data_IF_495159969835
#
_entry.id   IF_495159969835
#
_cell.length_a   1.000
_cell.length_b   1.000
_cell.length_c   1.000
_cell.angle_alpha   90.00
_cell.angle_beta   90.00
_cell.angle_gamma   90.00
#
_symmetry.space_group_name_H-M   'P 1'
#
loop_
_entity.id
_entity.type
_entity.pdbx_description
1 polymer ?
#
# COMPACT_ATOMS: atom_id res chain seq x y z
N UNK A 1 7.50 7.12 5.92
CA UNK A 1 6.91 6.02 6.03
C UNK A 1 5.76 5.20 5.57
N UNK A 2 5.23 3.99 6.06
CA UNK A 2 3.83 3.99 5.20
C UNK A 2 2.91 3.02 6.13
N UNK A 3 1.73 3.58 6.05
CA UNK A 3 0.24 2.75 6.98
C UNK A 3 -0.57 2.56 6.01
N UNK A 4 -0.86 1.40 6.85
CA UNK A 4 -1.81 0.36 5.51
C UNK A 4 -2.91 0.38 6.21
N UNK A 5 -4.21 0.45 5.40
CA UNK A 5 -5.66 0.30 6.37
C UNK A 5 -6.36 -0.81 5.20
N UNK A 6 -7.23 -1.83 5.68
CA UNK A 6 -7.73 -2.66 4.98
C UNK A 6 -9.21 -2.16 4.93
N UNK A 7 -10.06 -2.27 3.94
CA UNK A 7 -11.23 -1.93 3.88
C UNK A 7 -12.14 -3.08 3.51
N UNK A 8 -11.61 -4.09 3.12
CA UNK A 8 -12.19 -5.20 2.86
C UNK A 8 -10.70 -6.48 2.71
N UNK A 9 -11.30 -7.95 2.86
CA UNK A 9 -10.41 -8.80 2.97
C UNK A 9 -10.65 -10.12 2.84
N UNK A 10 -11.92 -10.05 2.27
CA UNK A 10 -12.47 -11.38 1.79
C UNK A 10 -12.24 -11.66 -0.39
N UNK A 11 -12.33 -12.76 -0.13
CA UNK A 11 -12.20 -12.92 -1.57
C UNK A 11 -13.75 -13.50 -2.17
N UNK A 12 -13.93 -13.10 -3.50
CA UNK A 12 -14.51 -13.54 -4.35
C UNK A 12 -16.09 -12.72 -4.00
N UNK A 13 -16.09 -12.72 -2.52
CA UNK A 13 -17.54 -12.09 -2.02
C UNK A 13 -17.88 -11.52 -0.52
N UNK A 14 -18.42 -10.51 -0.53
CA UNK A 14 -18.81 -10.03 0.59
C UNK A 14 -19.19 -11.20 2.02
N UNK A 15 -19.03 -11.06 3.11
CA UNK A 15 -19.25 -11.72 3.68
C UNK A 15 -19.84 -11.01 5.23
N UNK A 16 -20.79 -11.77 6.49
CA UNK A 16 -21.20 -10.67 7.52
C UNK A 16 -19.84 -10.10 7.89
N UNK A 17 -19.10 -10.49 7.94
CA UNK A 17 -17.59 -10.01 8.64
C UNK A 17 -16.84 -9.48 7.96
N UNK A 18 -16.42 -9.54 6.39
CA UNK A 18 -15.58 -9.13 5.79
C UNK A 18 -15.92 -8.84 4.26
N UNK A 19 -15.95 -7.73 3.87
CA UNK A 19 -15.70 -6.82 2.84
C UNK A 19 -14.72 -7.47 1.63
N UNK A 20 -15.71 -7.37 0.28
CA UNK A 20 -14.03 -7.71 -0.60
C UNK A 20 -13.42 -6.64 -0.97
N UNK A 21 -11.97 -7.09 -1.36
CA UNK A 21 -10.78 -6.55 -1.48
C UNK A 21 -10.84 -4.85 -1.83
N UNK A 22 -10.10 -4.41 -0.70
CA UNK A 22 -9.96 -2.80 -1.07
C UNK A 22 -8.81 -2.34 0.06
N UNK A 23 -8.15 -1.66 -0.29
CA UNK A 23 -6.68 -1.53 0.66
C UNK A 23 -6.35 0.24 0.88
N UNK A 24 -5.92 0.90 1.69
CA UNK A 24 -5.67 1.92 1.85
C UNK A 24 -4.17 2.29 1.93
N UNK A 25 -3.44 2.71 1.46
CA UNK A 25 -1.83 2.98 1.72
C UNK A 25 -1.84 4.60 1.68
N UNK A 26 -1.62 4.96 2.57
CA UNK A 26 -0.89 6.56 3.23
C UNK A 26 1.08 6.51 2.93
N UNK A 27 1.24 7.40 2.56
CA UNK A 27 2.83 8.05 3.64
C UNK A 27 2.67 8.53 4.73
N UNK A 28 3.20 8.54 5.40
CA UNK A 28 3.30 9.49 7.15
C UNK A 28 3.60 10.59 6.93
N UNK A 29 3.55 11.44 5.47
CA UNK A 29 4.24 12.45 5.57
C UNK A 29 3.04 13.94 5.22
N UNK A 30 2.31 13.19 4.61
CA UNK A 30 1.18 13.98 4.44
C UNK A 30 0.11 13.38 4.38
N UNK A 31 -1.63 13.90 3.97
CA UNK A 31 -2.44 12.87 3.92
C UNK A 31 -3.12 12.32 2.82
N UNK A 32 -2.67 12.15 1.91
CA UNK A 32 -2.77 11.74 0.48
C UNK A 32 -2.55 10.57 0.98
N UNK A 33 -3.41 9.26 -0.30
CA UNK A 33 -3.16 7.95 -0.08
C UNK A 33 -3.47 7.52 -1.39
N UNK A 34 -3.44 6.53 -1.25
CA UNK A 34 -3.23 5.34 -2.73
C UNK A 34 -4.83 4.58 -2.06
N UNK A 35 -5.60 3.94 -3.09
CA UNK A 35 -6.01 2.98 -3.13
C UNK A 35 -6.14 1.70 -3.84
N UNK A 36 -5.35 0.49 -2.94
CA UNK A 36 -5.51 -1.10 -3.70
C UNK A 36 -6.52 -1.73 -4.21
N UNK A 37 -6.98 -1.97 -5.35
CA UNK A 37 -8.33 -2.32 -5.42
C UNK A 37 -9.43 -1.62 -4.91
N UNK A 38 -11.22 -1.28 -5.33
CA UNK A 38 -11.91 -1.15 -5.05
C UNK A 38 -12.84 -1.71 -5.38
N UNK A 39 -13.33 -3.14 -4.70
CA UNK A 39 -14.31 -3.93 -4.47
C UNK A 39 -15.55 -3.26 -3.93
N UNK A 40 -16.88 -4.07 -4.64
CA UNK A 40 -17.98 -3.47 -4.27
C UNK A 40 -18.01 -3.00 -2.75
N UNK A 41 -19.23 -2.19 -2.75
CA UNK A 41 -19.24 -1.23 -0.96
C UNK A 41 -17.76 -0.59 -0.49
N UNK A 42 -16.53 -0.52 -1.41
CA UNK A 42 -15.67 0.38 -0.44
C UNK A 42 -15.88 1.53 -0.19
N UNK A 43 -16.83 2.26 -1.07
CA UNK A 43 -16.80 3.41 -0.78
C UNK A 43 -18.10 3.60 0.63
N UNK A 44 -18.85 2.24 1.01
CA UNK A 44 -19.36 2.49 2.23
C UNK A 44 -18.24 2.17 3.87
N UNK A 45 -17.41 1.13 3.10
CA UNK A 45 -16.64 1.09 4.40
C UNK A 45 -15.37 2.44 4.29
N UNK A 46 -15.27 3.32 3.72
CA UNK A 46 -14.60 4.65 3.58
C UNK A 46 -15.28 5.41 4.76
N UNK A 47 -16.72 5.66 4.87
CA UNK A 47 -17.43 6.09 6.09
C UNK A 47 -17.13 5.55 7.05
N UNK A 48 -16.46 4.58 7.64
CA UNK A 48 -15.93 4.30 9.00
C UNK A 48 -14.41 4.99 8.99
N UNK A 49 -13.67 5.47 8.32
CA UNK A 49 -12.25 5.59 8.21
C UNK A 49 -12.42 6.68 8.35
N UNK A 50 -11.24 7.66 8.62
CA UNK A 50 -10.64 8.76 8.99
C UNK A 50 -9.47 9.37 7.31
N UNK A 51 -10.30 8.48 6.50
CA UNK A 51 -10.26 8.81 4.97
C UNK A 51 -10.70 9.48 4.15
N UNK A 52 -10.34 10.95 3.45
CA UNK A 52 -11.19 11.86 2.52
C UNK A 52 -10.72 11.09 1.04
N UNK A 53 -11.90 11.08 0.27
CA UNK A 53 -12.13 11.62 -1.25
C UNK A 53 -11.12 12.12 -1.60
N UNK A 54 -11.27 12.95 -0.92
CA UNK A 54 -10.23 14.83 -1.59
C UNK A 54 -9.04 13.92 -1.56
N UNK A 55 -7.94 13.75 -0.79
CA UNK A 55 -7.08 13.22 -0.50
C UNK A 55 -6.63 11.93 -1.41
N UNK A 56 -7.26 11.11 -1.74
CA UNK A 56 -6.76 9.71 -2.86
C UNK A 56 -6.14 10.61 -4.03
N UNK A 57 -5.40 10.34 -4.16
CA UNK A 57 -4.30 10.04 -5.43
C UNK A 57 -4.27 9.62 -6.62
N UNK A 58 -4.96 8.22 -6.28
CA UNK A 58 -4.84 7.23 -6.86
C UNK A 58 -5.21 6.06 -6.83
N UNK A 59 -5.86 5.43 -7.81
CA UNK A 59 -6.41 4.09 -7.66
C UNK A 59 -5.57 3.08 -8.13
N UNK A 60 -5.19 1.82 -8.14
CA UNK A 60 -4.43 1.12 -8.32
C UNK A 60 -5.19 -0.39 -8.44
N UNK A 61 -5.71 -1.00 -9.55
CA UNK A 61 -6.68 -1.79 -9.81
C UNK A 61 -5.65 -3.16 -10.27
N UNK A 62 -5.56 -4.58 -9.55
CA UNK A 62 -4.42 -5.72 -9.74
C UNK A 62 -5.59 -6.45 -11.00
N UNK A 63 -6.13 -6.58 -11.40
CA UNK A 63 -7.03 -6.96 -12.18
C UNK A 63 -8.68 -6.82 -12.24
N UNK A 64 -9.35 -7.13 -13.37
CA UNK A 64 -10.26 -7.07 -14.09
C UNK A 64 -12.08 -7.78 -13.00
N UNK A 65 -11.95 -8.06 -12.02
CA UNK A 65 -12.67 -9.49 -11.00
C UNK A 65 -13.31 -7.98 -9.92
N UNK A 66 -14.87 -8.56 -10.21
CA UNK A 66 -15.64 -7.25 -9.85
C UNK A 66 -15.52 -7.54 -7.93
N UNK A 67 -14.95 -8.14 -7.88
CA UNK A 67 -14.95 -8.11 -6.17
C UNK A 67 -13.49 -6.69 -5.92
N UNK A 68 -12.78 -7.05 -6.89
CA UNK A 68 -11.44 -5.58 -7.25
C UNK A 68 -11.84 -4.50 -7.65
N UNK A 69 -12.96 -4.45 -8.25
CA UNK A 69 -13.09 -3.15 -9.24
C UNK A 69 -14.53 -2.29 -9.57
N UNK A 70 -15.85 -3.27 -8.66
CA UNK A 70 -17.32 -2.81 -8.58
C UNK A 70 -17.76 -1.87 -7.78
N UNK A 71 -16.70 -1.37 -6.52
CA UNK A 71 -16.81 -0.13 -6.14
C UNK A 71 -16.66 1.07 -6.67
N UNK A 72 -15.82 0.61 -8.00
CA UNK A 72 -15.54 1.99 -8.58
C UNK A 72 -16.35 3.53 -9.24
N UNK A 73 -17.49 2.70 -9.50
CA UNK A 73 -18.79 3.76 -9.95
C UNK A 73 -19.14 4.49 -9.45
N UNK A 74 -19.66 4.13 -8.05
CA UNK A 74 -20.18 4.34 -6.84
C UNK A 74 -18.94 5.59 -6.34
N UNK A 75 -17.77 4.73 -6.36
CA UNK A 75 -16.57 5.73 -4.97
C UNK A 75 -16.89 7.09 -6.20
N UNK A 76 -16.08 6.87 -7.50
CA UNK A 76 -16.18 7.99 -8.33
C UNK A 76 -17.10 8.88 -8.07
N UNK A 77 -18.40 8.65 -8.59
CA UNK A 77 -19.79 9.35 -8.74
C UNK A 77 -19.56 10.34 -6.89
N UNK A 78 -19.66 9.49 -6.27
CA UNK A 78 -19.71 10.02 -4.97
C UNK A 78 -18.58 10.87 -4.51
N UNK A 79 -17.36 10.88 -4.94
CA UNK A 79 -16.25 11.86 -4.92
C UNK A 79 -16.63 13.19 -5.81
N UNK A 80 -17.00 13.19 -7.37
CA UNK A 80 -17.88 14.17 -7.90
C UNK A 80 -19.00 14.86 -7.14
N UNK A 81 -19.87 14.26 -6.31
CA UNK A 81 -21.10 14.67 -5.57
C UNK A 81 -20.44 15.95 -3.85
N UNK A 82 -19.41 15.01 -3.69
CA UNK A 82 -19.16 15.67 -2.46
C UNK A 82 -18.17 16.89 -3.04
N UNK A 83 -17.62 17.34 -4.11
CA UNK A 83 -17.09 18.30 -4.73
C UNK A 83 -15.75 18.25 -4.56
N UNK A 84 -15.27 17.04 -5.04
CA UNK A 84 -13.66 16.86 -5.45
C UNK A 84 -13.54 17.50 -7.04
N UNK A 85 -12.51 18.48 -6.70
CA UNK A 85 -11.56 18.98 -7.48
C UNK A 85 -10.39 18.52 -8.40
N UNK A 86 -9.62 18.02 -7.52
CA UNK A 86 -8.18 17.78 -7.90
C UNK A 86 -8.01 16.47 -8.90
N UNK A 87 -7.22 16.08 -10.20
CA UNK A 87 -7.29 14.97 -10.23
C UNK A 87 -6.94 14.03 -10.01
N UNK A 88 -8.07 12.53 -10.52
CA UNK A 88 -7.81 11.48 -9.70
C UNK A 88 -7.17 10.36 -10.28
N UNK A 89 -6.03 9.94 -10.67
CA UNK A 89 -5.18 8.62 -10.93
C UNK A 89 -5.94 7.12 -10.85
N UNK A 90 -6.45 6.71 -12.41
CA UNK A 90 -6.74 5.66 -12.55
C UNK A 90 -5.80 4.40 -12.86
N UNK A 91 -4.88 3.47 -12.51
CA UNK A 91 -3.56 2.84 -12.64
C UNK A 91 -4.27 1.95 -12.99
N UNK A 92 -5.42 1.27 -14.04
CA UNK A 92 -6.33 0.34 -14.37
C UNK A 92 -6.07 -0.54 -15.55
N UNK A 93 -6.17 -2.31 -15.98
CA UNK A 93 -6.58 -2.29 -16.91
C UNK A 93 -7.30 -1.43 -18.02
N UNK A 94 -6.90 -1.56 -19.06
CA UNK A 94 -7.93 -0.97 -20.00
C UNK A 94 -9.58 -1.22 -20.60
N UNK A 95 -9.61 -2.71 -19.99
CA UNK A 95 -10.67 -2.89 -19.56
C UNK A 95 -11.83 -2.04 -19.18
N UNK A 96 -11.35 -2.12 -17.53
CA UNK A 96 -11.55 -0.75 -16.81
C UNK A 96 -12.15 0.31 -16.78
N UNK A 97 -11.06 0.47 -17.52
CA UNK A 97 -11.63 2.11 -17.99
C UNK A 97 -12.36 2.47 -19.11
N UNK A 98 -12.80 1.36 -20.15
CA UNK A 98 -13.90 1.29 -20.76
C UNK A 98 -14.88 0.97 -20.07
N UNK A 99 -14.77 0.21 -19.10
CA UNK A 99 -16.36 -0.02 -18.25
C UNK A 99 -16.60 1.28 -17.34
N UNK A 100 -15.75 1.90 -17.02
CA UNK A 100 -16.32 3.09 -16.47
C UNK A 100 -16.66 3.99 -17.42
N UNK A 101 -16.22 4.14 -18.23
CA UNK A 101 -16.79 5.06 -19.63
C UNK A 101 -18.12 4.71 -20.13
N UNK A 102 -18.10 3.31 -20.12
CA UNK A 102 -20.39 2.53 -20.59
C UNK A 102 -21.02 3.27 -19.08
N UNK A 103 -20.30 3.21 -18.36
CA UNK A 103 -20.85 3.47 -17.16
C UNK A 103 -21.34 4.76 -16.56
N UNK A 104 -20.07 5.66 -17.22
CA UNK A 104 -20.52 7.49 -17.16
C UNK A 104 -21.68 7.60 -18.14
N UNK A 105 -21.65 6.94 -19.10
CA UNK A 105 -22.35 7.29 -20.47
C UNK A 105 -24.24 7.17 -20.23
N UNK A 106 -23.80 5.56 -19.61
CA UNK A 106 -25.02 5.28 -19.45
C UNK A 106 -26.03 5.81 -18.32
N UNK A 107 -25.45 6.11 -17.28
CA UNK A 107 -25.77 6.44 -16.32
C UNK A 107 -25.94 8.17 -15.57
N UNK A 108 -25.08 8.95 -16.73
CA UNK A 108 -25.57 10.14 -17.13
C UNK A 108 -24.62 10.81 -16.37
N UNK A 109 -23.45 10.62 -15.62
CA UNK A 109 -22.39 10.87 -14.49
C UNK A 109 -21.40 11.60 -14.74
N UNK A 110 -21.43 12.53 -14.83
CA UNK A 110 -20.61 13.47 -15.02
C UNK A 110 -19.55 13.83 -13.53
N UNK A 111 -18.41 13.70 -14.14
CA UNK A 111 -17.10 13.74 -12.91
C UNK A 111 -17.10 15.14 -12.82
N UNK A 112 -17.16 15.85 -11.63
CA UNK A 112 -16.45 17.41 -11.50
C UNK A 112 -14.97 17.72 -11.39
N UNK A 113 -14.32 16.25 -11.97
CA UNK A 113 -12.62 16.25 -11.72
C UNK A 113 -12.35 15.34 -12.61
N UNK A 114 -11.03 15.68 -13.24
CA UNK A 114 -10.35 14.86 -14.18
C UNK A 114 -9.82 13.33 -13.53
N UNK A 115 -10.85 12.44 -14.36
CA UNK A 115 -10.35 11.17 -14.31
C UNK A 115 -9.28 10.96 -15.12
N UNK A 116 -7.70 10.76 -14.73
CA UNK A 116 -6.66 10.29 -15.78
C UNK A 116 -6.50 8.67 -15.53
N UNK A 117 -6.33 8.26 -17.01
CA UNK A 117 -6.49 6.61 -16.70
C UNK A 117 -5.00 6.52 -17.07
N UNK A 118 -4.11 5.34 -16.74
CA UNK A 118 -3.08 4.91 -16.81
C UNK A 118 -3.30 3.57 -16.97
N UNK A 119 -3.03 2.71 -18.07
CA UNK A 119 -2.91 1.45 -18.42
C UNK A 119 -1.63 0.84 -17.91
N UNK A 120 -2.43 0.02 -17.04
CA UNK A 120 -1.27 -0.93 -16.56
C UNK A 120 -0.35 -1.46 -16.65
N UNK A 121 -0.33 -1.46 -18.22
CA UNK A 121 0.22 -2.44 -19.18
C UNK A 121 1.44 -1.98 -19.86
N UNK A 122 1.17 -0.41 -20.17
CA UNK A 122 1.78 0.81 -20.75
C UNK A 122 3.68 0.97 -20.24
N UNK A 123 3.54 0.43 -18.91
CA UNK A 123 4.97 0.90 -18.59
C UNK A 123 4.95 0.13 -17.18
N UNK A 124 6.73 -0.97 -16.92
CA UNK A 124 6.44 -1.25 -15.23
C UNK A 124 7.02 0.04 -14.16
N UNK A 125 7.02 1.23 -14.41
CA UNK A 125 6.66 1.95 -13.66
C UNK A 125 5.50 2.79 -14.12
N UNK A 126 4.57 2.88 -12.75
CA UNK A 126 3.38 3.44 -13.65
C UNK A 126 3.25 4.97 -13.06
N UNK A 127 3.84 5.11 -11.75
CA UNK A 127 3.89 6.61 -11.48
C UNK A 127 5.24 6.97 -10.73
N UNK A 128 5.67 8.00 -10.67
CA UNK A 128 7.21 8.51 -10.40
C UNK A 128 6.93 10.53 -9.58
N UNK A 129 6.84 10.50 -8.23
CA UNK A 129 6.92 11.53 -7.74
C UNK A 129 7.12 12.19 -6.32
N UNK A 130 7.84 12.92 -6.36
CA UNK A 130 7.87 13.41 -4.83
C UNK A 130 8.48 12.37 -3.95
N UNK A 131 9.46 11.23 -4.17
CA UNK A 131 10.58 10.23 -3.68
C UNK A 131 9.63 8.74 -3.97
N UNK A 132 8.35 9.07 -4.33
CA UNK A 132 7.43 7.84 -4.11
C UNK A 132 7.30 7.14 -5.90
N UNK A 133 8.25 6.36 -5.96
CA UNK A 133 8.23 5.25 -7.18
C UNK A 133 6.68 4.11 -7.09
N UNK A 134 5.85 4.30 -8.04
CA UNK A 134 5.19 2.76 -7.45
C UNK A 134 5.32 1.92 -9.18
N UNK A 135 5.66 0.99 -9.20
CA UNK A 135 6.04 -0.24 -10.02
C UNK A 135 4.81 -1.51 -10.41
N UNK A 136 4.61 -1.79 -11.44
CA UNK A 136 3.73 -2.78 -11.54
C UNK A 136 4.82 -4.43 -12.20
N UNK A 137 4.15 -5.37 -11.51
CA UNK A 137 4.55 -6.74 -11.72
C UNK A 137 3.61 -8.11 -12.46
N UNK A 138 3.54 -8.32 -13.64
CA UNK A 138 2.89 -9.22 -13.74
C UNK A 138 2.72 -10.60 -12.78
N UNK A 139 1.53 -11.05 -12.46
CA UNK A 139 1.26 -12.21 -11.99
C UNK A 139 -0.01 -12.69 -12.91
N UNK A 140 0.01 -14.40 -12.58
CA UNK A 140 -0.10 -15.41 -13.02
C UNK A 140 -1.85 -15.62 -12.06
N UNK A 141 -2.58 -15.45 -13.22
CA UNK A 141 -4.07 -15.69 -12.60
C UNK A 141 -5.21 -15.59 -14.06
N UNK A 142 -6.83 -16.31 -13.26
CA UNK A 142 -7.24 -16.29 -14.79
C UNK A 142 -7.88 -15.28 -15.56
N UNK A 143 -7.69 -14.11 -14.76
CA UNK A 143 -7.35 -12.59 -15.74
C UNK A 143 -5.83 -12.32 -15.54
N UNK A 144 -5.52 -11.50 -16.56
CA UNK A 144 -4.19 -10.89 -16.49
C UNK A 144 -4.36 -10.01 -15.23
N UNK A 145 -3.24 -10.12 -14.09
CA UNK A 145 -3.38 -9.61 -12.80
C UNK A 145 -1.58 -9.05 -12.77
N UNK A 146 -1.67 -7.79 -11.68
CA UNK A 146 -0.72 -7.24 -11.19
C UNK A 146 -0.41 -7.26 -9.73
N UNK A 147 1.44 -7.19 -8.85
CA UNK A 147 1.24 -6.69 -7.92
C UNK A 147 2.06 -5.17 -8.11
N UNK A 148 1.45 -4.39 -7.31
CA UNK A 148 2.00 -3.22 -7.37
C UNK A 148 3.56 -3.16 -6.05
N UNK A 149 4.17 -2.64 -6.37
CA UNK A 149 6.05 -2.38 -5.84
C UNK A 149 5.82 -0.77 -5.23
N UNK A 150 5.01 -0.46 -4.08
CA UNK A 150 5.52 1.24 -3.68
C UNK A 150 6.80 1.49 -3.05
N UNK A 151 7.91 2.26 -3.36
CA UNK A 151 9.24 2.43 -3.00
C UNK A 151 8.95 4.10 -2.67
N UNK A 152 9.25 4.46 -1.07
CA UNK A 152 9.12 5.32 -1.00
C UNK A 152 10.53 5.82 -0.35
N UNK A 153 11.43 6.88 -1.03
CA UNK A 153 12.89 7.32 -0.41
C UNK A 153 12.51 9.25 -0.72
N UNK A 154 12.95 9.24 0.83
CA UNK A 154 13.04 10.51 1.49
C UNK A 154 14.10 11.33 1.95
N UNK A 155 15.15 12.13 1.44
CA UNK A 155 16.28 12.54 1.78
C UNK A 155 15.93 14.35 2.19
N UNK A 156 16.14 13.95 3.94
CA UNK A 156 16.36 15.77 4.41
C UNK A 156 18.01 16.03 5.85
N UNK A 157 17.94 17.05 5.30
CA UNK A 157 19.49 17.47 6.47
C UNK A 157 18.92 17.42 7.58
N UNK A 158 19.85 16.91 8.25
CA UNK A 158 19.63 16.71 9.84
C UNK A 158 21.24 17.03 10.25
N UNK A 159 21.12 18.48 11.02
CA UNK A 159 22.27 18.93 11.53
C UNK A 159 22.97 17.78 12.45
N UNK A 160 24.57 17.86 12.32
CA UNK A 160 25.28 17.17 13.38
C UNK A 160 25.41 17.76 14.81
N UNK A 161 24.71 17.81 15.58
CA UNK A 161 24.52 18.44 16.79
C UNK A 161 25.92 18.14 17.64
N UNK A 162 26.12 17.08 17.71
CA UNK A 162 27.30 16.67 18.17
C UNK A 162 28.78 17.12 17.79
N UNK A 163 29.11 16.90 16.38
CA UNK A 163 30.03 18.03 15.69
C UNK A 163 30.03 19.60 16.26
N UNK A 164 28.72 20.03 16.33
CA UNK A 164 28.20 21.40 16.87
C UNK A 164 28.65 21.56 18.23
N UNK A 165 28.48 20.74 19.19
CA UNK A 165 28.66 20.77 20.42
C UNK A 165 30.19 20.75 20.11
N UNK A 166 31.08 19.59 19.90
CA UNK A 166 32.43 19.49 20.12
C UNK A 166 33.22 20.78 19.17
N UNK A 167 32.59 21.81 18.45
CA UNK A 167 32.91 22.66 17.90
C UNK A 167 32.76 23.94 19.21
N UNK A 168 31.93 23.82 20.51
CA UNK A 168 31.75 25.10 21.46
C UNK A 168 30.81 25.66 20.75
N UNK A 169 29.82 25.36 19.93
CA UNK A 169 28.80 25.72 19.07
C UNK A 169 27.48 25.99 20.09
N UNK A 170 26.76 27.35 20.88
CA UNK A 170 25.88 26.96 21.06
C UNK A 170 24.63 26.92 20.48
N UNK A 171 23.14 26.33 20.99
CA UNK A 171 22.05 26.16 20.43
C UNK A 171 22.09 27.71 20.10
N UNK A 172 21.30 27.63 19.04
CA UNK A 172 20.59 29.66 18.50
C UNK A 172 20.96 29.73 17.23
N UNK A 173 20.89 30.62 16.77
CA UNK A 173 20.52 31.32 15.26
C UNK A 173 21.37 30.69 14.45
N UNK A 174 22.56 30.44 14.37
CA UNK A 174 23.79 29.87 13.62
C UNK A 174 23.28 28.11 13.61
N UNK A 175 22.46 27.56 14.41
CA UNK A 175 22.05 26.43 13.95
C UNK A 175 21.21 26.44 13.20
N UNK A 176 20.03 27.08 13.20
CA UNK A 176 19.11 27.35 12.08
C UNK A 176 19.32 27.58 10.14
N UNK A 177 20.60 28.71 10.15
CA UNK A 177 21.26 28.89 9.48
C UNK A 177 21.90 27.52 8.54
N UNK A 178 22.62 26.65 9.66
CA UNK A 178 23.64 25.43 9.09
C UNK A 178 22.57 24.39 8.78
N UNK A 179 21.20 24.23 9.07
CA UNK A 179 20.45 23.46 9.08
C UNK A 179 19.60 23.73 7.53
N UNK A 180 19.46 25.43 7.65
CA UNK A 180 18.56 25.78 6.23
C UNK A 180 20.09 25.41 4.84
N UNK A 181 21.32 25.10 5.46
CA UNK A 181 22.19 25.35 4.29
C UNK A 181 22.91 26.31 4.23
N UNK A 182 22.91 27.35 5.30
CA UNK A 182 23.53 28.74 5.05
C UNK A 182 24.84 28.59 5.89
N UNK A 183 25.89 29.13 5.84
CA UNK A 183 27.01 29.20 6.90
C UNK A 183 26.62 30.34 7.72
N UNK A 184 27.32 30.24 8.95
CA UNK A 184 26.69 31.20 9.88
C UNK A 184 28.40 31.84 10.56
N UNK A 185 28.25 33.01 10.67
CA UNK A 185 29.17 33.89 11.09
C UNK A 185 28.36 33.78 12.81
N UNK A 186 29.61 33.81 13.70
CA UNK A 186 29.78 33.72 14.83
C UNK A 186 30.23 35.08 15.49
N UNK A 187 29.87 35.80 16.64
CA UNK A 187 29.87 36.85 16.95
C UNK A 187 31.91 37.05 17.58
N UNK A 188 32.75 36.03 17.29
CA UNK A 188 34.04 35.90 17.58
C UNK A 188 34.73 36.04 16.27
N UNK A 189 33.98 35.97 15.26
CA UNK A 189 34.44 36.28 13.47
C UNK A 189 34.94 34.83 12.92
N UNK A 190 34.16 34.00 13.34
CA UNK A 190 34.61 32.21 12.96
C UNK A 190 33.10 32.06 11.79
N UNK A 191 33.48 31.22 10.80
CA UNK A 191 32.64 31.40 9.57
C UNK A 191 32.50 29.90 10.22
N UNK A 192 31.39 29.36 10.31
CA UNK A 192 30.70 27.91 10.43
C UNK A 192 30.41 27.28 8.94
N UNK A 193 30.81 26.72 8.50
CA UNK A 193 30.27 25.84 7.13
C UNK A 193 29.39 24.91 7.32
N UNK A 194 27.76 25.56 6.23
CA UNK A 194 26.94 24.26 6.81
C UNK A 194 27.05 22.74 6.54
N UNK A 195 28.00 22.51 4.88
CA UNK A 195 28.55 21.32 4.90
C UNK A 195 29.19 20.30 5.89
N UNK A 196 29.48 20.89 6.78
CA UNK A 196 30.47 20.12 7.86
C UNK A 196 29.31 19.71 8.89
N UNK A 197 28.81 20.86 9.15
CA UNK A 197 27.65 21.09 10.41
C UNK A 197 26.01 19.77 9.69
N UNK A 198 26.10 19.42 8.89
CA UNK A 198 25.10 18.73 8.56
C UNK A 198 25.10 17.28 7.60
N UNK A 199 24.36 16.30 7.92
CA UNK A 199 24.06 15.28 7.15
C UNK A 199 22.91 15.17 6.40
N UNK A 200 22.84 14.27 5.39
CA UNK A 200 21.64 14.08 4.25
C UNK A 200 21.41 12.76 5.00
N UNK A 201 20.32 12.94 5.57
CA UNK A 201 19.56 11.28 6.24
C UNK A 201 18.69 11.20 4.63
N UNK A 202 18.99 10.12 4.67
CA UNK A 202 17.81 9.32 3.36
C UNK A 202 17.10 8.11 4.16
N UNK A 203 15.77 8.47 4.17
CA UNK A 203 15.08 7.37 5.04
C UNK A 203 14.27 6.77 3.47
N UNK A 204 14.69 5.19 3.18
CA UNK A 204 13.71 4.04 2.39
C UNK A 204 12.60 2.91 3.25
N UNK A 205 11.84 2.90 2.50
CA UNK A 205 10.57 2.30 2.80
C UNK A 205 10.24 1.26 1.37
N UNK A 206 9.68 0.28 1.34
CA UNK A 206 9.18 -0.35 0.17
C UNK A 206 8.57 -1.61 1.03
N UNK A 207 7.41 -1.25 0.06
CA UNK A 207 6.03 -2.43 0.20
C UNK A 207 5.51 -2.72 -1.80
N UNK A 208 5.36 -4.33 -1.03
CA UNK A 208 4.73 -4.85 -2.42
C UNK A 208 3.18 -5.23 -1.78
N UNK A 209 2.81 -5.43 -2.69
CA UNK A 209 0.88 -5.41 -2.55
C UNK A 209 0.93 -6.17 -3.72
N UNK A 210 0.41 -7.84 -3.28
CA UNK A 210 0.33 -9.24 -4.45
C UNK A 210 -1.07 -8.63 -5.17
N UNK A 211 -1.54 -8.78 -6.13
CA UNK A 211 -2.98 -8.90 -6.74
C UNK A 211 -3.58 -10.26 -6.25
N UNK A 212 -4.27 -11.27 -7.01
CA UNK A 212 -4.36 -12.48 -7.13
C UNK A 212 -3.81 -13.04 -7.73
N UNK A 213 -2.67 -14.31 -7.20
CA UNK A 213 -2.04 -15.21 -8.12
C UNK A 213 -1.74 -16.81 -7.47
N UNK A 214 -1.66 -17.47 -8.06
CA UNK A 214 -1.55 -18.59 -7.96
C UNK A 214 0.39 -18.97 -8.05
N UNK A 215 0.89 -18.46 -7.79
CA UNK A 215 2.70 -18.23 -8.34
C UNK A 215 3.54 -17.26 -7.50
N UNK A 216 3.43 -17.37 -6.31
CA UNK A 216 3.87 -15.84 -5.76
C UNK A 216 5.15 -15.89 -6.20
N UNK A 217 6.04 -16.73 -6.58
CA UNK A 217 7.71 -16.40 -7.13
C UNK A 217 7.79 -15.35 -8.00
N UNK A 218 6.98 -14.91 -8.59
CA UNK A 218 6.03 -13.92 -10.13
C UNK A 218 6.84 -12.66 -9.10
N UNK A 219 6.29 -12.73 -7.64
CA UNK A 219 7.00 -11.06 -6.88
C UNK A 219 8.61 -11.24 -6.48
N UNK A 220 9.34 -12.06 -7.00
CA UNK A 220 10.57 -12.14 -7.02
C UNK A 220 11.32 -11.12 -6.78
N UNK A 221 11.23 -10.14 -7.83
CA UNK A 221 11.98 -9.10 -8.28
C UNK A 221 11.38 -8.13 -7.47
N UNK A 222 9.74 -7.78 -7.40
CA UNK A 222 9.57 -6.75 -6.49
C UNK A 222 9.61 -6.54 -5.24
N UNK A 223 10.11 -8.03 -4.50
CA UNK A 223 10.40 -8.01 -3.13
C UNK A 223 11.87 -7.68 -2.91
N UNK A 224 12.63 -7.73 -3.96
CA UNK A 224 14.06 -7.49 -3.51
C UNK A 224 14.30 -6.36 -2.62
N UNK A 225 14.62 -6.09 -1.50
CA UNK A 225 15.06 -5.28 -0.41
C UNK A 225 13.85 -4.41 -0.15
N UNK A 226 12.40 -4.93 -0.25
CA UNK A 226 11.09 -4.79 0.40
C UNK A 226 11.31 -5.33 1.86
N UNK A 227 10.79 -4.50 3.03
CA UNK A 227 10.30 -4.50 4.30
C UNK A 227 8.85 -5.26 4.39
N UNK A 228 7.93 -4.97 3.41
CA UNK A 228 6.84 -6.00 3.59
C UNK A 228 6.08 -6.32 2.22
N UNK A 229 5.58 -7.59 2.60
CA UNK A 229 4.55 -8.20 1.60
C UNK A 229 3.04 -8.07 1.82
N UNK A 230 2.25 -7.74 1.39
CA UNK A 230 0.58 -8.30 1.75
C UNK A 230 0.69 -8.70 -0.01
N UNK A 231 -0.05 -10.19 0.38
CA UNK A 231 -0.27 -11.23 -0.34
C UNK A 231 -2.04 -11.76 -0.66
N UNK A 232 -2.24 -12.31 -1.17
CA UNK A 232 -3.56 -13.27 -0.99
C UNK A 232 -3.32 -14.55 -0.52
N UNK A 233 -3.98 -15.21 0.28
CA UNK A 233 -3.94 -16.53 1.00
C UNK A 233 -5.11 -17.23 1.07
N UNK A 234 -5.77 -16.99 0.06
CA UNK A 234 -7.42 -17.25 -0.19
C UNK A 234 -7.49 -19.40 0.42
N UNK A 235 -7.03 -20.07 0.45
CA UNK A 235 -7.29 -21.36 0.83
C UNK A 235 -5.66 -21.68 1.31
N UNK A 236 -5.73 -22.52 2.42
CA UNK A 236 -4.66 -23.50 3.03
C UNK A 236 -4.63 -24.43 1.79
N UNK A 237 -2.94 -25.02 1.84
CA UNK A 237 -2.81 -26.50 0.94
C UNK A 237 -3.50 -27.36 0.53
N UNK A 238 -3.83 -27.71 1.57
CA UNK A 238 -5.00 -28.98 1.64
C UNK A 238 -5.86 -28.59 0.98
N UNK A 239 -6.66 -27.35 1.02
CA UNK A 239 -7.87 -27.02 0.82
C UNK A 239 -8.03 -26.45 -0.69
N UNK A 240 -6.78 -25.85 -1.36
CA UNK A 240 -6.46 -25.76 -2.13
C UNK A 240 -6.09 -27.06 -2.90
N UNK A 241 -5.93 -27.76 -2.80
CA UNK A 241 -5.82 -29.08 -3.34
C UNK A 241 -7.09 -30.00 -3.28
N UNK A 242 -7.62 -29.46 -2.74
CA UNK A 242 -9.16 -30.43 -3.07
C UNK A 242 -10.25 -29.04 -3.47
N UNK A 243 -10.26 -27.94 -4.03
CA UNK A 243 -10.56 -27.21 -4.97
C UNK A 243 -10.25 -27.48 -5.89
N UNK A 244 -8.87 -27.32 -6.37
CA UNK A 244 -7.79 -27.83 -7.78
C UNK A 244 -7.80 -26.66 -8.30
N UNK A 245 -6.97 -26.86 -9.31
CA UNK A 245 -6.34 -25.33 -9.77
C UNK A 245 -7.16 -24.29 -10.62
N UNK A 246 -8.35 -24.53 -10.66
CA UNK A 246 -9.25 -24.01 -11.47
C UNK A 246 -9.70 -22.22 -10.52
N UNK A 247 -9.14 -21.93 -9.60
CA UNK A 247 -9.72 -20.41 -9.40
C UNK A 247 -8.49 -19.96 -8.88
N UNK A 248 -7.52 -20.61 -9.66
CA UNK A 248 -5.90 -19.67 -9.82
C UNK A 248 -5.26 -19.00 -8.89
N UNK A 249 -5.66 -19.64 -7.60
CA UNK A 249 -5.28 -18.47 -6.26
C UNK A 249 -3.88 -19.15 -5.51
N UNK A 250 -3.38 -18.55 -4.62
CA UNK A 250 -2.27 -18.90 -3.59
C UNK A 250 -2.71 -19.75 -2.57
N UNK A 251 -2.17 -20.60 -1.76
CA UNK A 251 -2.58 -21.22 -0.72
C UNK A 251 -1.77 -20.38 0.38
N UNK A 252 -1.82 -20.36 1.51
CA UNK A 252 -0.84 -19.62 2.68
C UNK A 252 0.32 -20.69 2.66
N UNK A 253 0.58 -21.47 2.96
CA UNK A 253 1.89 -22.77 2.84
C UNK A 253 2.68 -21.91 1.61
N UNK A 254 2.24 -21.72 0.37
CA UNK A 254 3.12 -21.18 -0.75
C UNK A 254 3.34 -19.62 -0.63
N UNK A 255 2.48 -18.76 -0.15
CA UNK A 255 3.08 -17.42 0.53
C UNK A 255 4.12 -17.86 0.92
N UNK A 256 3.77 -18.11 2.30
CA UNK A 256 4.83 -18.36 3.43
C UNK A 256 6.11 -18.88 3.32
N UNK A 257 5.85 -19.54 2.59
CA UNK A 257 7.42 -20.33 2.22
C UNK A 257 8.41 -19.40 0.87
N UNK A 258 7.47 -18.86 0.11
CA UNK A 258 8.01 -17.65 -0.89
C UNK A 258 8.49 -16.43 -0.18
N UNK A 259 7.50 -15.89 0.89
CA UNK A 259 8.31 -15.07 2.02
C UNK A 259 9.55 -15.23 3.18
N UNK A 260 9.79 -16.42 3.36
CA UNK A 260 10.57 -16.84 3.88
C UNK A 260 12.12 -17.11 2.66
N UNK A 261 11.40 -17.26 1.89
CA UNK A 261 12.91 -17.89 0.70
C UNK A 261 13.58 -16.32 0.46
N UNK A 262 12.60 -15.21 -0.06
CA UNK A 262 12.63 -14.41 -0.18
C UNK A 262 13.20 -13.25 1.03
N UNK A 263 13.23 -13.78 2.41
CA UNK A 263 13.65 -13.06 3.39
C UNK A 263 12.83 -11.97 3.80
N UNK A 264 11.79 -11.68 3.64
CA UNK A 264 10.74 -10.66 3.89
C UNK A 264 10.87 -10.82 5.53
N UNK A 265 10.78 -9.16 6.42
CA UNK A 265 10.54 -9.13 7.41
C UNK A 265 9.41 -9.26 8.01
N UNK A 266 8.19 -8.87 7.33
CA UNK A 266 7.15 -8.79 7.41
C UNK A 266 6.14 -8.92 6.23
N UNK A 267 4.72 -10.18 6.86
CA UNK A 267 3.91 -10.47 5.96
C UNK A 267 2.59 -10.36 6.12
N UNK A 268 1.81 -9.68 5.79
CA UNK A 268 0.47 -9.18 5.73
C UNK A 268 -0.45 -10.22 4.89
N UNK A 269 -0.99 -11.54 5.33
CA UNK A 269 -2.20 -11.98 4.36
C UNK A 269 -3.01 -11.36 4.44
N UNK A 270 -4.10 -11.40 3.65
CA UNK A 270 -5.51 -11.20 2.97
C UNK A 270 -6.57 -12.17 2.49
N UNK A 271 -7.50 -11.46 1.29
CA UNK A 271 -7.79 -12.41 0.00
C UNK A 271 -8.78 -13.65 0.60
N UNK A 272 -9.15 -13.62 1.89
CA UNK A 272 -9.52 -15.59 2.63
C UNK A 272 -10.80 -15.80 1.78
N UNK A 273 -10.99 -17.17 1.83
CA UNK A 273 -11.83 -17.37 1.07
C UNK A 273 -13.19 -17.24 2.42
N UNK A 274 -14.30 -16.70 1.77
CA UNK A 274 -15.49 -17.07 2.88
C UNK A 274 -15.80 -18.31 3.40
N UNK A 275 -14.73 -18.94 3.55
CA UNK A 275 -15.34 -20.33 4.86
C UNK A 275 -14.24 -20.41 5.58
N UNK A 276 -13.42 -19.41 5.96
CA UNK A 276 -12.54 -19.08 6.91
C UNK A 276 -13.16 -17.54 7.59
N UNK A 277 -14.43 -17.80 8.08
CA UNK A 277 -15.21 -16.97 8.66
C UNK A 277 -15.52 -16.34 10.20
N UNK A 278 -14.51 -17.16 10.56
CA UNK A 278 -14.79 -17.20 12.24
C UNK A 278 -13.16 -17.71 12.40
N UNK A 279 -13.54 -17.93 14.18
CA UNK A 279 -11.76 -17.54 14.61
C UNK A 279 -11.12 -18.97 14.52
N UNK A 280 -11.67 -20.07 14.65
CA UNK A 280 -11.01 -21.40 14.36
C UNK A 280 -10.34 -21.49 12.69
N UNK A 281 -11.30 -21.02 11.75
CA UNK A 281 -10.93 -21.01 10.73
C UNK A 281 -9.67 -19.97 10.33
N UNK A 282 -9.64 -18.53 10.94
CA UNK A 282 -8.50 -17.50 10.67
C UNK A 282 -7.36 -18.37 11.88
N UNK A 283 -7.67 -19.10 12.78
CA UNK A 283 -6.42 -19.73 13.42
C UNK A 283 -5.81 -21.06 12.66
N UNK A 284 -6.50 -21.50 11.30
CA UNK A 284 -6.19 -22.71 10.53
C UNK A 284 -5.26 -21.86 9.90
N UNK A 285 -5.40 -20.87 9.24
CA UNK A 285 -5.00 -19.99 8.20
C UNK A 285 -3.35 -19.60 8.80
N UNK A 286 -3.57 -19.38 9.90
CA UNK A 286 -2.70 -18.52 10.66
C UNK A 286 -1.11 -19.37 11.37
N UNK A 287 -1.98 -20.63 11.57
CA UNK A 287 -0.79 -21.99 12.11
C UNK A 287 -0.31 -22.69 10.71
N UNK A 288 -0.80 -22.96 9.56
CA UNK A 288 -0.35 -23.00 8.36
C UNK A 288 0.78 -22.18 7.94
N UNK A 289 0.56 -20.64 8.13
CA UNK A 289 1.42 -19.57 8.36
C UNK A 289 2.88 -19.63 8.95
N UNK A 290 2.90 -20.32 9.98
CA UNK A 290 4.03 -20.05 11.03
C UNK A 290 4.29 -21.07 10.74
N UNK A 291 4.19 -22.52 10.19
CA UNK A 291 4.63 -23.38 9.73
C UNK A 291 5.92 -23.22 8.76
N UNK A 292 5.57 -21.90 8.37
CA UNK A 292 6.59 -22.22 6.87
C UNK A 292 7.51 -20.57 6.92
N UNK A 293 6.95 -19.78 7.57
CA UNK A 293 7.28 -18.16 7.84
C UNK A 293 7.76 -18.05 9.12
N UNK A 294 8.95 -17.31 9.37
CA UNK A 294 9.48 -17.09 11.15
C UNK A 294 9.72 -15.32 11.24
N UNK A 295 9.18 -14.92 10.34
CA UNK A 295 8.85 -13.38 10.51
C UNK A 295 7.47 -12.65 10.87
N UNK A 296 7.24 -11.40 11.22
CA UNK A 296 6.63 -10.71 11.65
C UNK A 296 5.29 -11.02 11.06
N UNK A 297 4.04 -11.71 11.08
CA UNK A 297 3.14 -12.32 10.44
C UNK A 297 2.09 -11.36 10.85
N UNK A 298 0.82 -10.91 10.26
CA UNK A 298 -0.19 -10.45 10.42
C UNK A 298 -1.86 -11.19 9.46
N UNK A 299 -2.58 -11.66 10.06
CA UNK A 299 -3.40 -12.37 9.39
C UNK A 299 -4.80 -10.52 9.02
N UNK A 300 -4.58 -10.04 7.97
CA UNK A 300 -5.81 -9.02 7.31
C UNK A 300 -7.01 -8.90 8.53
N UNK A 301 -7.48 -7.71 8.39
CA UNK A 301 -8.96 -7.97 9.37
C UNK A 301 -9.15 -6.64 8.48
N UNK A 302 -10.52 -6.30 8.44
CA UNK A 302 -11.49 -5.26 8.19
C UNK A 302 -11.00 -4.12 8.86
N UNK A 303 -10.91 -2.83 8.77
CA UNK A 303 -10.62 -1.78 9.33
C UNK A 303 -8.97 -1.90 10.57
N UNK A 304 -9.08 -3.05 10.29
CA UNK A 304 -7.17 -2.98 10.69
C UNK A 304 -6.21 -2.35 10.43
N UNK A 305 -5.20 -1.30 10.92
CA UNK A 305 -4.54 -0.56 10.53
C UNK A 305 -2.84 -0.66 11.01
N UNK A 306 -2.10 -1.08 10.11
CA UNK A 306 -0.68 -0.78 10.24
C UNK A 306 0.08 -0.08 9.70
N UNK A 307 1.45 -0.22 10.97
CA UNK A 307 2.43 0.87 10.45
C UNK A 307 3.97 0.12 10.06
N UNK A 308 4.27 0.84 9.01
CA UNK A 308 5.79 0.19 8.82
C UNK A 308 6.68 1.44 8.70
N UNK A 309 7.12 1.56 9.92
CA UNK A 309 8.26 2.69 10.11
C UNK A 309 9.38 2.92 9.11
N UNK A 310 10.14 3.64 9.56
CA UNK A 310 11.79 3.74 8.85
C UNK A 310 12.96 2.70 9.22
N UNK A 311 13.13 1.74 9.99
CA UNK A 311 13.68 0.98 10.75
C UNK A 311 13.27 -0.62 9.91
N UNK A 312 11.94 -0.70 9.30
CA UNK A 312 10.96 -1.39 8.42
C UNK A 312 11.03 -2.18 9.79
N UNK A 313 10.01 -2.10 10.82
CA UNK A 313 9.47 -2.95 12.02
C UNK A 313 7.94 -2.14 11.24
N UNK A 314 7.26 -3.79 11.24
CA UNK A 314 6.03 -3.32 11.13
C UNK A 314 5.06 -3.53 12.43
N UNK A 315 4.00 -2.60 12.98
CA UNK A 315 2.97 -2.33 13.77
C UNK A 315 1.91 -2.60 13.77
N UNK A 316 1.12 -2.88 14.52
CA UNK A 316 -0.64 -2.95 14.56
C UNK A 316 -0.78 -1.93 14.86
N UNK A 317 -1.55 -0.92 14.58
CA UNK A 317 -1.98 0.62 15.47
C UNK A 317 -3.80 0.24 16.20
N UNK A 318 -3.80 0.82 17.24
CA UNK A 318 -4.48 0.53 18.35
C UNK A 318 -6.20 0.76 17.25
N UNK A 319 -6.88 -0.04 17.26
CA UNK A 319 -8.33 0.24 16.56
C UNK A 319 -8.83 1.26 17.22
N UNK A 320 -9.09 2.32 16.52
CA UNK A 320 -10.04 3.26 17.13
C UNK A 320 -11.49 2.66 17.86
N UNK A 321 -12.00 2.51 19.03
CA UNK A 321 -12.87 2.12 19.46
C UNK A 321 -13.99 3.08 18.69
N UNK A 322 -14.90 2.60 18.11
CA UNK A 322 -16.08 2.97 17.39
C UNK A 322 -17.45 2.91 18.69
#
# INVERSE_FOLDING_TARGET
MFKLTFLGTSSGVPTRHRNVTSLALQTTHNRDWWMIDCGEATQHRLQRLPLSVHDLVGICITHVHGDHSYGLPGLLASASMTGRKKPLLLIAPAAIKAWIDATLLHTELFLTYPLIHIDVDSAPVVYEEAGLTVSRHALSHRAPSVGYRFALETSRWKLDKAALQAAGVPPGPAWGLLQAGQDALLDDGTVLNAATFRQLETQRATVVIGGDNDTPALLAEACTGAQLLVHEATYTEAMLQKVGPGPTHSSVQRVAQFAEAARLPNLILTHFSARYHNADGMAELEAEARLHYSGELFLARDFDSYELDAAGVLSKLPGKSQ
#
